data_IF_635013935605
#
_entry.id   IF_635013935605
#
_cell.length_a   1.000
_cell.length_b   1.000
_cell.length_c   1.000
_cell.angle_alpha   90.00
_cell.angle_beta   90.00
_cell.angle_gamma   90.00
#
_symmetry.space_group_name_H-M   'P 1'
#
loop_
_entity.id
_entity.type
_entity.pdbx_description
1 polymer ?
#
# COMPACT_ATOMS: atom_id res chain seq x y z
N UNK A 1 37.00 -5.05 -20.89
CA UNK A 1 36.43 -6.27 -21.48
C UNK A 1 35.25 -6.58 -20.67
N UNK A 2 34.63 -6.15 -19.79
CA UNK A 2 33.43 -6.52 -19.02
C UNK A 2 32.18 -5.69 -18.93
N UNK A 3 32.26 -4.81 -19.87
CA UNK A 3 30.94 -3.97 -19.94
C UNK A 3 30.22 -4.62 -21.74
N UNK A 4 30.63 -5.74 -22.36
CA UNK A 4 29.76 -6.26 -23.46
C UNK A 4 29.13 -7.70 -22.95
N UNK A 5 28.58 -7.70 -21.72
CA UNK A 5 27.68 -8.86 -20.89
C UNK A 5 26.68 -8.22 -20.48
N UNK A 6 26.29 -6.81 -20.22
CA UNK A 6 25.21 -6.19 -19.63
C UNK A 6 23.77 -5.90 -20.72
N UNK A 7 24.24 -5.98 -21.72
CA UNK A 7 22.85 -5.96 -22.62
C UNK A 7 22.30 -7.49 -23.38
N UNK A 8 22.62 -8.15 -22.75
CA UNK A 8 21.94 -9.64 -23.21
C UNK A 8 20.96 -9.90 -22.48
N UNK A 9 19.52 -9.19 -23.14
CA UNK A 9 17.99 -8.99 -22.73
C UNK A 9 17.52 -10.28 -22.90
N UNK A 10 18.46 -11.51 -23.50
CA UNK A 10 17.93 -12.87 -23.97
C UNK A 10 17.71 -13.55 -22.79
N UNK A 11 18.66 -13.56 -21.32
CA UNK A 11 18.84 -14.09 -20.06
C UNK A 11 18.24 -13.44 -18.83
N UNK A 12 16.79 -12.10 -19.30
CA UNK A 12 16.03 -11.86 -18.37
C UNK A 12 15.13 -13.50 -18.39
N UNK A 13 15.75 -14.33 -17.95
CA UNK A 13 14.54 -15.24 -17.26
C UNK A 13 13.37 -14.36 -16.05
N UNK A 14 12.45 -14.01 -16.63
CA UNK A 14 11.53 -13.08 -15.96
C UNK A 14 11.60 -14.52 -14.77
N UNK A 15 11.36 -13.97 -13.49
CA UNK A 15 11.46 -14.80 -12.23
C UNK A 15 10.13 -15.57 -11.94
N UNK A 16 9.90 -16.90 -11.96
CA UNK A 16 9.09 -17.52 -12.27
C UNK A 16 8.12 -16.96 -11.13
N UNK A 17 7.34 -15.96 -10.93
CA UNK A 17 6.44 -15.58 -10.25
C UNK A 17 5.68 -17.08 -9.18
N UNK A 18 6.22 -17.49 -8.48
CA UNK A 18 5.12 -18.43 -7.46
C UNK A 18 4.25 -17.67 -7.12
N UNK A 19 3.56 -17.24 -7.74
CA UNK A 19 2.41 -16.80 -7.64
C UNK A 19 0.96 -18.03 -7.44
N UNK A 20 1.47 -18.51 -6.58
CA UNK A 20 0.00 -19.13 -5.77
C UNK A 20 -0.78 -18.02 -6.01
N UNK A 21 -2.15 -18.45 -6.37
CA UNK A 21 -3.00 -17.58 -6.08
C UNK A 21 -3.41 -17.57 -4.71
N UNK A 22 -2.99 -16.46 -3.79
CA UNK A 22 -3.24 -15.70 -2.32
C UNK A 22 -4.37 -16.30 -2.40
N UNK A 23 -5.22 -16.93 -0.79
CA UNK A 23 -6.51 -16.88 -0.68
C UNK A 23 -7.18 -15.59 -0.40
N UNK A 24 -7.98 -15.67 -1.59
CA UNK A 24 -8.92 -14.15 -1.88
C UNK A 24 -9.47 -14.29 -0.21
N UNK A 25 -9.68 -13.15 0.73
CA UNK A 25 -10.19 -12.93 1.56
C UNK A 25 -11.40 -11.88 1.47
N UNK A 26 -12.70 -12.70 1.71
CA UNK A 26 -13.85 -12.02 1.46
C UNK A 26 -14.19 -10.96 2.27
N UNK A 27 -14.27 -9.66 2.08
CA UNK A 27 -14.62 -8.78 2.84
C UNK A 27 -16.02 -9.38 3.31
N UNK A 28 -16.25 -8.90 5.16
CA UNK A 28 -16.89 -9.01 5.90
C UNK A 28 -16.95 -8.21 7.12
N UNK A 29 -18.18 -8.48 8.07
CA UNK A 29 -18.06 -7.36 9.00
C UNK A 29 -16.84 -7.57 10.08
N UNK A 30 -16.42 -8.50 10.64
CA UNK A 30 -15.10 -9.30 11.21
C UNK A 30 -14.37 -8.57 10.75
N UNK A 31 -13.97 -8.97 9.40
CA UNK A 31 -12.51 -7.66 9.20
C UNK A 31 -12.24 -6.67 8.69
N UNK A 32 -13.90 -6.18 8.60
CA UNK A 32 -13.89 -4.63 8.10
C UNK A 32 -14.01 -3.96 9.67
N UNK A 33 -14.39 -4.37 10.80
CA UNK A 33 -14.26 -3.81 12.14
C UNK A 33 -12.90 -4.33 12.53
N UNK A 34 -12.14 -5.19 12.57
CA UNK A 34 -10.61 -5.01 12.64
C UNK A 34 -9.56 -4.41 11.91
N UNK A 35 -9.80 -4.11 10.59
CA UNK A 35 -9.58 -2.88 10.45
C UNK A 35 -9.40 -1.72 10.45
N UNK A 36 -11.00 -0.95 10.93
CA UNK A 36 -10.78 -0.02 11.33
C UNK A 36 -10.18 -0.08 13.38
N UNK A 37 -10.51 -1.10 14.07
CA UNK A 37 -10.06 -1.46 15.22
C UNK A 37 -8.27 -0.79 15.16
N UNK A 38 -7.33 -1.55 13.82
CA UNK A 38 -6.13 -1.13 13.81
C UNK A 38 -5.76 0.56 13.29
N UNK A 39 -6.40 0.79 12.42
CA UNK A 39 -6.45 2.28 12.32
C UNK A 39 -6.90 3.37 13.22
N UNK A 40 -7.62 2.89 14.36
CA UNK A 40 -7.89 3.59 15.41
C UNK A 40 -6.97 3.43 16.50
N UNK A 41 -6.52 2.31 16.97
CA UNK A 41 -5.55 1.96 18.05
C UNK A 41 -3.88 1.89 17.57
N UNK A 42 -4.13 1.55 16.33
CA UNK A 42 -2.54 1.38 16.00
C UNK A 42 -1.93 2.64 15.28
N UNK A 43 -2.40 2.79 13.95
CA UNK A 43 -2.28 3.47 13.19
C UNK A 43 -2.31 5.39 13.74
N UNK A 44 -3.29 5.72 13.71
CA UNK A 44 -3.69 7.23 14.22
C UNK A 44 -2.91 7.24 15.40
N UNK A 45 -2.38 7.14 16.64
CA UNK A 45 -1.65 7.43 16.98
C UNK A 45 0.09 7.40 16.84
N UNK A 46 0.53 6.44 16.01
CA UNK A 46 1.33 6.53 15.12
C UNK A 46 1.74 7.96 14.41
N UNK A 47 0.41 8.29 13.25
CA UNK A 47 0.10 9.58 12.52
C UNK A 47 0.07 10.67 13.68
N UNK A 48 -0.33 10.70 14.45
CA UNK A 48 -0.86 11.75 15.25
C UNK A 48 0.91 12.14 16.27
N UNK A 49 1.77 11.43 16.19
CA UNK A 49 3.51 12.03 16.63
C UNK A 49 3.36 11.69 16.03
N UNK A 50 3.64 11.97 14.25
CA UNK A 50 4.45 12.09 13.07
C UNK A 50 3.98 13.70 12.02
N UNK A 51 2.97 14.07 12.79
CA UNK A 51 1.86 14.73 12.39
C UNK A 51 2.30 15.96 12.73
N UNK A 52 2.83 16.39 13.90
CA UNK A 52 3.58 17.19 15.31
C UNK A 52 4.98 17.70 14.83
N UNK A 53 5.74 16.55 14.08
CA UNK A 53 6.89 16.68 13.71
C UNK A 53 6.95 17.68 12.18
N UNK A 54 5.70 17.75 10.99
CA UNK A 54 5.33 18.22 10.05
C UNK A 54 5.18 16.97 9.13
N UNK A 55 5.07 16.08 9.37
CA UNK A 55 4.75 14.80 8.66
C UNK A 55 3.30 15.25 8.08
N UNK A 56 2.81 14.23 7.15
CA UNK A 56 1.23 14.46 6.69
C UNK A 56 0.67 13.14 7.32
N UNK A 57 -0.50 13.17 7.57
CA UNK A 57 -1.15 12.15 8.66
C UNK A 57 -1.86 10.27 7.57
N UNK A 58 -1.41 10.71 7.19
CA UNK A 58 -1.43 8.77 5.86
C UNK A 58 -0.55 8.19 7.15
N UNK A 59 -1.09 6.92 6.89
CA UNK A 59 -0.74 5.64 8.06
C UNK A 59 -1.00 4.38 6.96
N UNK A 60 -0.05 3.29 7.44
CA UNK A 60 -0.59 2.03 7.06
C UNK A 60 -0.03 0.95 7.69
N UNK A 61 -1.03 -0.50 7.38
CA UNK A 61 -0.74 -1.65 8.31
C UNK A 61 -0.56 -2.14 7.42
N UNK A 62 0.31 -3.74 7.96
CA UNK A 62 0.18 -5.07 7.60
C UNK A 62 -0.50 -6.11 8.07
N UNK A 63 -1.61 -7.09 7.71
CA UNK A 63 -2.11 -8.21 8.85
C UNK A 63 -1.33 -8.83 7.58
N UNK A 64 -1.52 -10.07 8.72
CA UNK A 64 -1.69 -11.57 8.59
C UNK A 64 -2.91 -12.33 7.76
N UNK A 65 -3.31 -12.71 6.71
CA UNK A 65 -4.12 -12.82 6.21
C UNK A 65 -5.23 -13.86 6.91
N UNK A 66 -4.38 -14.62 7.54
CA UNK A 66 -5.25 -16.33 8.44
C UNK A 66 -5.63 -15.83 9.47
N UNK A 67 -4.79 -14.97 10.52
CA UNK A 67 -5.79 -14.65 11.68
C UNK A 67 -5.86 -12.88 12.41
N UNK A 68 -5.03 -11.89 11.22
CA UNK A 68 -5.39 -10.67 11.25
C UNK A 68 -4.95 -9.96 12.09
N UNK A 69 -3.76 -10.68 12.59
CA UNK A 69 -2.55 -9.71 13.55
C UNK A 69 -2.00 -9.28 12.57
N UNK A 70 -1.98 -7.63 13.51
CA UNK A 70 -0.82 -6.93 12.39
C UNK A 70 0.82 -7.34 12.97
N UNK A 71 1.58 -7.01 11.56
CA UNK A 71 2.81 -7.90 11.10
C UNK A 71 3.29 -6.73 11.51
N UNK A 72 2.93 -5.40 10.97
CA UNK A 72 3.55 -3.97 10.74
C UNK A 72 2.64 -2.89 10.80
N UNK A 73 2.85 -1.57 11.55
CA UNK A 73 2.11 -0.57 11.12
C UNK A 73 3.31 0.71 11.25
N UNK A 74 2.94 1.64 10.48
CA UNK A 74 3.86 2.95 9.94
C UNK A 74 3.08 4.08 9.29
N UNK A 75 3.51 5.38 9.24
CA UNK A 75 3.35 6.64 8.99
C UNK A 75 4.26 7.40 7.84
N UNK A 76 3.95 8.16 7.35
CA UNK A 76 4.86 9.03 6.58
C UNK A 76 5.81 9.61 7.13
N UNK A 77 7.13 9.72 6.39
CA UNK A 77 8.06 10.25 7.16
C UNK A 77 8.87 11.46 5.92
N UNK A 78 7.65 12.08 5.60
CA UNK A 78 7.96 13.09 4.54
C UNK A 78 9.39 13.73 4.61
N UNK A 79 9.01 14.40 5.77
CA UNK A 79 10.57 15.33 6.52
C UNK A 79 11.29 14.77 6.24
N UNK A 80 12.32 13.26 5.85
CA UNK A 80 13.02 13.16 5.86
C UNK A 80 13.53 12.53 4.36
N UNK A 81 12.50 11.89 3.73
CA UNK A 81 12.11 12.01 2.47
C UNK A 81 11.05 11.99 1.36
N UNK A 82 10.98 13.02 0.64
CA UNK A 82 9.55 13.12 0.00
C UNK A 82 8.97 12.15 -0.61
N UNK A 83 9.85 10.81 -0.70
CA UNK A 83 8.86 9.27 -1.09
C UNK A 83 8.86 8.58 0.15
N UNK A 84 9.13 8.81 1.78
CA UNK A 84 8.60 8.22 2.20
C UNK A 84 7.19 8.39 2.70
N UNK A 85 6.54 8.03 1.64
CA UNK A 85 4.88 7.52 2.21
C UNK A 85 4.49 6.48 2.89
N UNK A 86 3.67 6.69 4.13
CA UNK A 86 3.34 5.59 4.66
C UNK A 86 3.21 3.89 4.58
N UNK A 87 2.65 3.79 3.03
CA UNK A 87 2.51 2.85 2.32
C UNK A 87 4.20 1.86 2.09
N UNK A 88 4.95 3.33 1.23
CA UNK A 88 6.29 2.79 1.23
C UNK A 88 6.91 2.28 2.31
N UNK A 89 6.88 3.10 3.69
CA UNK A 89 7.56 3.08 4.60
C UNK A 89 7.02 1.70 5.72
N UNK A 90 6.01 1.34 5.21
CA UNK A 90 5.45 0.28 6.04
C UNK A 90 5.97 -1.01 5.20
N UNK A 91 6.44 -1.15 3.50
CA UNK A 91 7.30 -2.41 3.26
C UNK A 91 8.65 -1.97 3.18
N UNK A 92 8.92 -0.97 3.41
CA UNK A 92 10.63 -0.64 3.49
C UNK A 92 11.09 -1.36 5.02
N UNK A 93 10.14 -0.99 6.01
CA UNK A 93 10.40 -0.98 7.31
C UNK A 93 10.30 -3.09 7.33
N UNK A 94 9.49 -3.71 6.74
CA UNK A 94 8.69 -5.22 6.48
C UNK A 94 10.28 -5.78 6.08
N UNK A 95 10.46 -4.80 4.86
CA UNK A 95 11.79 -6.24 4.22
C UNK A 95 13.08 -5.73 5.05
N UNK A 96 13.31 -4.41 5.67
CA UNK A 96 14.45 -4.35 6.77
C UNK A 96 14.18 -5.59 8.09
N UNK A 97 13.14 -5.94 8.72
CA UNK A 97 13.21 -6.94 9.57
C UNK A 97 13.86 -8.30 8.93
N UNK A 98 14.13 -9.02 10.22
CA UNK A 98 14.52 -10.38 10.37
C UNK A 98 13.65 -11.21 8.95
N UNK A 99 14.20 -11.84 7.97
CA UNK A 99 13.59 -12.63 6.99
C UNK A 99 12.82 -13.77 7.45
N UNK A 100 12.81 -14.15 8.54
CA UNK A 100 12.16 -15.21 9.08
C UNK A 100 11.01 -14.82 9.81
N UNK A 101 10.67 -13.55 10.03
CA UNK A 101 9.06 -13.07 10.35
C UNK A 101 8.40 -12.55 9.00
N UNK A 102 9.13 -12.67 7.75
CA UNK A 102 8.25 -12.45 6.82
C UNK A 102 7.36 -13.74 6.58
N UNK A 103 6.30 -12.77 5.90
CA UNK A 103 4.92 -13.78 5.83
C UNK A 103 4.86 -13.51 4.05
N UNK A 104 4.77 -14.41 3.40
CA UNK A 104 4.47 -14.15 1.95
C UNK A 104 3.79 -13.26 1.95
N UNK A 105 3.92 -12.04 0.13
CA UNK A 105 3.06 -11.33 0.35
C UNK A 105 1.59 -11.53 -0.22
N UNK A 106 1.32 -13.07 -0.44
CA UNK A 106 -0.02 -13.44 -1.14
C UNK A 106 -1.05 -13.77 0.50
N UNK A 107 -0.43 -13.66 1.25
CA UNK A 107 -1.01 -14.10 2.69
C UNK A 107 -0.64 -13.01 3.79
N UNK A 108 -0.53 -11.21 3.13
CA UNK A 108 -0.46 -10.41 3.36
C UNK A 108 -1.54 -9.75 3.26
N UNK A 109 -2.48 -9.12 3.96
CA UNK A 109 -3.59 -7.60 3.77
C UNK A 109 -3.37 -6.78 4.05
N UNK A 110 -3.09 -5.75 3.30
CA UNK A 110 -2.16 -4.50 3.30
C UNK A 110 -3.18 -3.31 3.63
N UNK A 111 -3.27 -2.39 4.65
CA UNK A 111 -4.49 -1.65 5.15
C UNK A 111 -3.38 -0.09 5.00
N UNK A 112 -4.49 0.40 4.04
CA UNK A 112 -4.15 2.10 3.98
C UNK A 112 -4.68 2.87 4.72
N UNK A 113 -4.30 4.13 5.26
CA UNK A 113 -5.40 5.66 5.27
C UNK A 113 -6.32 5.81 4.34
N UNK A 114 -5.33 6.18 3.20
CA UNK A 114 -6.43 6.47 1.99
C UNK A 114 -5.23 5.83 1.22
N UNK A 115 -6.62 6.23 -0.20
CA UNK A 115 -6.32 4.98 -1.25
C UNK A 115 -4.73 5.86 -1.71
N UNK A 116 -4.21 4.28 -1.75
CA UNK A 116 -2.92 4.61 -2.05
C UNK A 116 -2.26 5.44 -3.93
N UNK A 117 -1.83 6.38 -3.52
CA UNK A 117 -1.33 7.12 -4.65
C UNK A 117 -0.59 6.16 -5.54
N UNK A 118 0.06 7.07 -6.73
CA UNK A 118 0.75 6.56 -8.03
C UNK A 118 2.21 5.57 -7.71
N UNK A 119 2.55 5.82 -6.42
CA UNK A 119 3.83 5.83 -6.23
C UNK A 119 3.60 4.54 -5.29
N UNK A 120 2.85 3.92 -4.61
CA UNK A 120 2.11 3.52 -3.55
C UNK A 120 1.99 2.46 -3.81
N UNK A 121 0.69 3.01 -4.98
CA UNK A 121 -0.09 1.03 -5.64
C UNK A 121 1.28 0.70 -6.75
N UNK A 122 2.05 1.41 -7.22
CA UNK A 122 3.28 0.73 -8.01
C UNK A 122 4.18 -0.05 -7.29
N UNK A 123 4.67 0.70 -5.35
CA UNK A 123 5.37 -0.07 -4.52
C UNK A 123 4.35 -1.09 -4.06
N UNK A 124 3.42 -1.55 -4.14
CA UNK A 124 2.32 -2.34 -3.59
C UNK A 124 2.52 -3.59 -4.71
N UNK A 125 2.57 -3.43 -6.04
CA UNK A 125 2.15 -4.13 -6.97
C UNK A 125 3.60 -4.52 -6.87
N UNK A 126 4.76 -4.19 -7.23
CA UNK A 126 6.23 -4.68 -6.97
C UNK A 126 6.78 -5.54 -6.26
N UNK A 127 6.37 -5.09 -4.82
CA UNK A 127 6.42 -6.00 -3.97
C UNK A 127 5.82 -7.42 -3.55
N UNK A 128 4.47 -7.21 -4.83
CA UNK A 128 3.73 -8.64 -5.06
C UNK A 128 2.50 -8.90 -4.16
N UNK A 129 2.15 -7.81 -3.09
CA UNK A 129 0.99 -8.03 -2.88
C UNK A 129 -0.30 -7.67 -3.41
N UNK A 130 -1.21 -8.94 -3.10
CA UNK A 130 -2.31 -9.13 -3.71
C UNK A 130 -3.98 -8.02 -3.74
N UNK A 131 -3.57 -7.54 -2.90
CA UNK A 131 -4.87 -6.69 -2.35
C UNK A 131 -4.44 -5.35 -1.76
N UNK A 132 -5.04 -4.16 -1.16
CA UNK A 132 -5.13 -3.33 -0.61
C UNK A 132 -6.39 -3.03 0.13
N UNK A 133 -6.56 -2.25 1.39
CA UNK A 133 -8.02 -1.78 1.75
C UNK A 133 -7.34 -0.29 2.36
N UNK A 134 -8.33 0.56 2.03
CA UNK A 134 -8.16 1.77 2.18
C UNK A 134 -9.43 2.50 3.09
N UNK A 135 -9.44 3.54 3.48
CA UNK A 135 -10.82 4.35 4.43
C UNK A 135 -11.21 5.75 3.30
N UNK A 136 -10.44 6.45 3.05
CA UNK A 136 -10.39 7.88 2.15
C UNK A 136 -9.79 7.45 0.70
N UNK A 137 -10.94 7.80 0.05
CA UNK A 137 -10.96 7.79 -1.23
C UNK A 137 -9.96 9.00 -1.55
N UNK A 138 -9.46 9.39 -2.85
CA UNK A 138 -8.75 10.15 -3.60
C UNK A 138 -9.44 11.25 -3.52
N UNK A 139 -10.86 11.17 -3.98
CA UNK A 139 -11.70 12.56 -3.59
C UNK A 139 -12.22 12.77 -2.43
N UNK A 140 -12.06 11.80 -1.28
CA UNK A 140 -12.13 12.45 -0.03
C UNK A 140 -10.83 13.07 0.34
N UNK A 141 -9.54 12.82 -0.07
CA UNK A 141 -8.34 13.36 0.09
C UNK A 141 -8.07 15.00 -0.66
N UNK A 142 -9.08 15.26 -1.47
CA UNK A 142 -9.10 16.43 -2.24
C UNK A 142 -10.06 17.09 -1.62
N UNK A 143 -11.57 16.63 -1.19
CA UNK A 143 -12.37 17.36 -0.45
C UNK A 143 -12.51 17.63 0.82
N UNK A 144 -12.00 16.79 1.40
CA UNK A 144 -11.98 16.90 2.91
C UNK A 144 -10.55 17.21 3.88
N UNK A 145 -9.07 17.26 3.15
CA UNK A 145 -7.98 17.19 3.49
C UNK A 145 -7.40 18.53 2.60
N UNK A 146 -8.43 18.94 1.41
CA UNK A 146 -7.44 19.50 0.19
C UNK A 146 -6.19 19.32 -0.60
N UNK A 147 -5.89 18.04 -0.72
CA UNK A 147 -4.97 17.03 -0.81
C UNK A 147 -5.52 16.45 -2.78
N UNK A 148 -5.14 17.56 -3.20
CA UNK A 148 -5.97 17.02 -4.77
C UNK A 148 -4.87 16.22 -5.81
N UNK A 149 -3.35 16.25 -4.99
CA UNK A 149 -2.18 15.90 -6.27
C UNK A 149 -1.91 14.48 -6.19
N UNK A 150 -2.88 13.87 -5.74
CA UNK A 150 -2.85 12.27 -6.62
C UNK A 150 -3.88 11.86 -7.92
N UNK A 151 -4.85 12.79 -7.99
CA UNK A 151 -5.49 13.18 -8.49
C UNK A 151 -5.20 13.91 -10.36
N UNK A 152 -4.30 14.73 -9.70
CA UNK A 152 -3.16 15.86 -10.78
C UNK A 152 -2.48 14.59 -11.36
N UNK A 153 -1.84 14.16 -10.58
CA UNK A 153 -0.79 12.87 -11.17
C UNK A 153 -1.32 11.85 -11.88
N UNK A 154 -2.42 11.36 -11.82
CA UNK A 154 -3.11 10.09 -12.40
C UNK A 154 -4.01 10.78 -13.89
N UNK A 155 -4.02 12.30 -13.48
CA UNK A 155 -4.08 12.84 -14.86
C UNK A 155 -3.46 13.54 -15.72
N UNK A 156 -2.04 14.41 -15.49
CA UNK A 156 -1.60 14.90 -15.92
C UNK A 156 0.15 13.68 -16.76
N UNK A 157 0.07 13.40 -15.85
CA UNK A 157 1.26 11.94 -15.65
C UNK A 157 0.76 10.70 -16.55
N UNK A 158 -0.23 10.06 -16.16
CA UNK A 158 -0.84 8.94 -16.83
C UNK A 158 -1.47 8.79 -17.66
N UNK A 159 -2.41 10.25 -17.78
CA UNK A 159 -3.35 10.53 -18.85
C UNK A 159 -4.80 9.97 -18.77
N UNK A 160 -5.01 9.56 -17.42
CA UNK A 160 -6.47 9.18 -16.82
C UNK A 160 -7.42 9.70 -16.29
N UNK A 161 -8.23 10.34 -17.24
CA UNK A 161 -9.17 11.11 -17.27
C UNK A 161 -10.77 10.40 -16.11
N UNK A 162 -11.17 10.96 -15.34
CA UNK A 162 -11.17 12.19 -14.26
C UNK A 162 -10.27 11.86 -13.70
N UNK A 163 -9.22 10.88 -13.38
CA UNK A 163 -8.26 10.36 -12.32
C UNK A 163 -8.48 9.17 -11.28
N UNK A 164 -7.96 8.61 -11.97
CA UNK A 164 -8.65 6.98 -11.42
C UNK A 164 -7.67 5.74 -11.76
N UNK A 165 -8.01 4.69 -11.09
CA UNK A 165 -7.22 3.75 -12.06
C UNK A 165 -8.10 2.04 -11.76
N UNK A 166 -7.87 0.83 -12.81
CA UNK A 166 -8.86 -0.04 -12.28
C UNK A 166 -8.53 -0.75 -10.94
N UNK A 167 -9.24 -0.78 -10.25
CA UNK A 167 -9.23 -1.32 -8.39
C UNK A 167 -9.54 -2.57 -8.74
N UNK A 168 -10.04 -3.52 -9.63
CA UNK A 168 -9.40 -4.87 -9.78
C UNK A 168 -8.71 -5.18 -11.32
N UNK A 169 -7.66 -5.69 -10.95
CA UNK A 169 -6.95 -6.28 -12.21
C UNK A 169 -6.17 -7.11 -11.98
N UNK A 170 -4.85 -7.75 -12.58
CA UNK A 170 -3.94 -8.74 -12.67
C UNK A 170 -3.46 -9.37 -11.57
N UNK A 171 -3.25 -7.91 -10.51
CA UNK A 171 -2.40 -8.20 -9.80
C UNK A 171 -2.49 -7.77 -8.61
N UNK A 172 -3.78 -7.27 -8.03
CA UNK A 172 -4.56 -6.66 -7.00
C UNK A 172 -5.96 -7.06 -6.63
N UNK A 173 -6.52 -6.64 -5.97
CA UNK A 173 -7.97 -5.76 -5.44
C UNK A 173 -7.52 -4.70 -4.61
N UNK A 174 -8.20 -3.44 -5.07
CA UNK A 174 -7.92 -2.28 -4.20
C UNK A 174 -9.73 -2.36 -3.17
N UNK A 175 -9.69 -2.03 -2.08
CA UNK A 175 -11.23 -2.20 -1.45
C UNK A 175 -11.43 -0.65 -0.62
N UNK A 176 -12.39 -0.01 -0.97
CA UNK A 176 -12.54 1.21 -0.37
C UNK A 176 -13.41 0.47 0.98
N UNK A 177 -13.31 0.87 1.97
CA UNK A 177 -13.57 0.48 3.38
C UNK A 177 -14.77 0.95 3.44
N UNK A 178 -15.17 2.28 2.90
CA UNK A 178 -16.29 2.87 2.92
C UNK A 178 -17.80 2.05 2.46
N UNK A 179 -17.11 1.58 1.12
CA UNK A 179 -17.88 0.55 -0.13
C UNK A 179 -18.34 -0.87 0.45
N UNK A 180 -18.24 -0.99 1.71
CA UNK A 180 -17.87 -2.14 2.48
C UNK A 180 -19.32 -2.46 3.76
N UNK A 181 -19.06 -1.45 3.99
CA UNK A 181 -20.16 -0.63 5.44
C UNK A 181 -21.44 -0.26 4.88
#
# INVERSE_FOLDING_TARGET
>A
PWVRHLWDCSRLSVMPSDQRPGQKVTPNPQLIHRLLEIMEREIVPLTAREVVKGNKLFGAAMLNKHDLSTIIADTNQETLNPLFHAEVQTINHYYASPKETHVAPSDVLFLATHEPCTLCSSAITWAGFDNFYYFFSHEDSRDSFNIDHDLKILKEVFKHDPGGYARENSYWTGYGICDLI
#
